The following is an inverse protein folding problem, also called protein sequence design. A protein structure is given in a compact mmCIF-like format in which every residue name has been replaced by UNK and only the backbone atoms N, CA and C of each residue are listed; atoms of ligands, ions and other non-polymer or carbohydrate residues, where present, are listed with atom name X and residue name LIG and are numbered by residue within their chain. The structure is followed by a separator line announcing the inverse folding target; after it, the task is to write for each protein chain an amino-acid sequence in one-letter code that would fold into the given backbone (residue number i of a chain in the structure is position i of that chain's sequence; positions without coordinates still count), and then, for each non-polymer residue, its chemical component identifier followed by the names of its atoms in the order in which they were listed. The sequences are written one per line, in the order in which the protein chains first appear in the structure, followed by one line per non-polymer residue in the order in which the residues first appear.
data_IF_707220287470
#
_entry.id   IF_707220287470
#
_cell.length_a   1.000
_cell.length_b   1.000
_cell.length_c   1.000
_cell.angle_alpha   90.00
_cell.angle_beta   90.00
_cell.angle_gamma   90.00
#
_symmetry.space_group_name_H-M   'P 1'
#
loop_
_entity.id
_entity.type
_entity.pdbx_description
1 polymer ?
#
# COMPACT_ATOMS: atom_id res chain seq x y z
N UNK A 1 -4.19 1.75 8.08
CA UNK A 1 -3.22 1.22 9.16
C UNK A 1 -4.10 1.20 10.70
N UNK A 2 -3.85 -0.37 10.71
CA UNK A 2 -4.55 -1.59 11.60
C UNK A 2 -4.02 -1.44 12.82
N UNK A 3 -4.60 -1.09 13.96
CA UNK A 3 -3.81 -1.36 15.50
C UNK A 3 -4.53 -3.08 15.83
N UNK A 4 -3.22 -3.59 16.31
CA UNK A 4 -3.25 -4.95 16.58
C UNK A 4 -3.17 -4.35 18.48
N UNK A 5 -4.32 -5.04 18.96
CA UNK A 5 -4.21 -4.99 20.33
C UNK A 5 -4.45 -7.07 21.17
N UNK A 6 -3.65 -7.00 21.88
CA UNK A 6 -3.42 -8.30 22.43
C UNK A 6 -4.63 -7.98 23.99
N UNK A 7 -5.60 -8.80 23.74
CA UNK A 7 -6.24 -9.12 25.17
C UNK A 7 -6.09 -10.30 25.78
N UNK A 8 -5.93 -10.42 27.15
CA UNK A 8 -5.11 -12.05 27.59
C UNK A 8 -6.08 -12.25 27.76
N UNK A 9 -6.62 -13.30 26.98
CA UNK A 9 -7.10 -15.13 27.28
C UNK A 9 -6.82 -15.87 25.97
N UNK A 10 -5.60 -16.67 26.72
CA UNK A 10 -4.75 -17.29 25.94
C UNK A 10 -5.27 -17.32 24.04
N UNK A 11 -4.54 -16.95 23.21
CA UNK A 11 -4.22 -17.18 22.03
C UNK A 11 -5.62 -16.71 20.89
N UNK A 12 -5.98 -15.30 21.79
CA UNK A 12 -7.06 -14.89 20.69
C UNK A 12 -6.59 -13.49 20.07
N UNK A 13 -6.51 -13.13 18.60
CA UNK A 13 -6.31 -11.87 18.15
C UNK A 13 -7.23 -11.06 17.54
N UNK A 14 -7.42 -10.06 18.04
CA UNK A 14 -8.44 -8.79 17.39
C UNK A 14 -7.92 -7.71 16.20
N UNK A 15 -8.55 -7.73 15.12
CA UNK A 15 -8.22 -6.35 14.01
C UNK A 15 -9.37 -5.79 14.58
N UNK A 16 -9.16 -4.79 14.84
CA UNK A 16 -9.76 -3.99 14.79
C UNK A 16 -10.24 -2.62 13.91
N UNK A 17 -11.07 -1.82 13.26
CA UNK A 17 -10.78 -0.38 12.82
C UNK A 17 -10.59 0.59 14.08
N UNK A 18 -10.34 2.07 13.18
CA UNK A 18 -10.21 3.01 14.13
C UNK A 18 -11.51 3.40 14.95
N UNK A 19 -12.90 2.77 14.75
CA UNK A 19 -13.82 3.28 15.48
C UNK A 19 -14.04 2.40 17.00
N UNK A 20 -12.73 0.90 16.88
CA UNK A 20 -13.02 -0.23 17.57
C UNK A 20 -13.47 -1.32 17.43
N UNK A 21 -14.57 -0.90 16.09
CA UNK A 21 -15.19 -2.69 15.88
C UNK A 21 -14.28 -3.81 15.60
N UNK A 22 -14.64 -4.77 15.94
CA UNK A 22 -13.62 -5.83 15.84
C UNK A 22 -13.94 -5.83 14.08
N UNK A 23 -13.27 -6.08 13.42
CA UNK A 23 -13.37 -6.80 11.71
C UNK A 23 -13.09 -7.88 11.59
N UNK A 24 -12.12 -8.33 12.80
CA UNK A 24 -11.82 -10.13 12.52
C UNK A 24 -11.09 -10.72 13.73
N UNK A 25 -11.29 -11.81 14.44
CA UNK A 25 -11.04 -12.95 15.14
C UNK A 25 -10.60 -13.63 15.15
N UNK A 26 -8.94 -13.83 15.15
CA UNK A 26 -8.45 -14.94 15.28
C UNK A 26 -7.75 -15.74 16.29
N UNK A 27 -7.19 -17.34 16.22
CA UNK A 27 -6.30 -18.06 17.23
C UNK A 27 -4.99 -17.52 16.84
N UNK A 28 -4.25 -17.18 17.60
CA UNK A 28 -2.68 -17.41 17.49
C UNK A 28 -2.64 -18.72 17.20
N UNK A 29 -1.62 -19.44 16.69
CA UNK A 29 -1.26 -20.71 16.61
C UNK A 29 0.53 -20.84 15.96
N UNK A 30 1.37 -21.43 17.26
CA UNK A 30 2.51 -20.94 16.74
C UNK A 30 2.89 -19.78 16.44
N UNK A 31 2.81 -19.13 17.01
CA UNK A 31 2.81 -17.69 17.01
C UNK A 31 2.70 -16.90 15.63
N UNK A 32 1.84 -17.83 14.76
CA UNK A 32 1.37 -16.93 13.34
C UNK A 32 -0.25 -16.93 13.54
N UNK A 33 -0.55 -15.46 12.91
CA UNK A 33 -2.24 -15.31 13.23
C UNK A 33 -3.02 -16.89 11.98
N UNK A 34 -3.73 -17.55 12.39
CA UNK A 34 -4.07 -18.45 11.88
C UNK A 34 -5.43 -17.76 11.30
N UNK A 35 -6.03 -17.53 9.56
CA UNK A 35 -6.95 -17.21 9.32
C UNK A 35 -8.22 -18.64 9.55
N UNK A 36 -9.01 -18.30 9.56
CA UNK A 36 -10.17 -19.94 9.69
C UNK A 36 -10.35 -20.55 8.44
N UNK A 37 -10.24 -21.54 8.38
CA UNK A 37 -10.19 -22.06 7.02
C UNK A 37 -11.49 -22.57 6.46
N UNK A 38 -12.41 -21.99 7.55
CA UNK A 38 -14.08 -22.53 7.31
C UNK A 38 -14.19 -21.58 5.88
N UNK A 39 -13.41 -20.83 5.28
CA UNK A 39 -13.95 -20.02 3.92
C UNK A 39 -14.08 -21.58 3.13
N UNK A 40 -15.03 -22.15 2.79
CA UNK A 40 -15.51 -22.99 1.91
C UNK A 40 -14.84 -22.31 0.48
N UNK A 41 -13.89 -23.39 -0.15
CA UNK A 41 -13.35 -23.07 -1.59
C UNK A 41 -14.40 -22.17 -2.41
N UNK A 42 -14.65 -21.48 -2.25
CA UNK A 42 -15.06 -20.30 -3.31
C UNK A 42 -13.64 -20.13 -4.07
N UNK A 43 -14.20 -20.94 -5.98
CA UNK A 43 -12.75 -20.58 -6.39
C UNK A 43 -12.03 -19.70 -6.24
N UNK A 44 -10.65 -19.85 -6.25
CA UNK A 44 -9.69 -18.82 -5.68
C UNK A 44 -9.84 -17.75 -7.22
N UNK A 45 -10.40 -17.15 -7.12
CA UNK A 45 -10.81 -16.10 -7.85
C UNK A 45 -9.68 -14.58 -7.65
N UNK A 46 -8.25 -14.89 -7.70
CA UNK A 46 -7.72 -13.87 -7.55
C UNK A 46 -8.16 -13.05 -9.13
N UNK A 47 -8.59 -12.09 -8.40
CA UNK A 47 -8.81 -10.59 -9.58
C UNK A 47 -7.19 -10.53 -10.31
N UNK A 48 -6.72 -11.56 -10.96
CA UNK A 48 -5.54 -11.21 -12.06
C UNK A 48 -6.11 -10.76 -13.41
N UNK A 49 -7.39 -10.53 -13.76
CA UNK A 49 -7.93 -9.79 -15.08
C UNK A 49 -8.19 -8.39 -14.84
N UNK A 50 -8.26 -7.46 -13.75
CA UNK A 50 -8.53 -6.54 -13.56
C UNK A 50 -7.70 -5.19 -14.45
N UNK A 51 -7.97 -4.63 -15.69
CA UNK A 51 -7.62 -3.98 -16.30
C UNK A 51 -7.42 -2.64 -15.82
N UNK A 52 -6.49 -2.62 -15.72
CA UNK A 52 -6.43 -0.40 -15.16
C UNK A 52 -5.88 0.03 -16.10
N UNK A 53 -5.68 1.41 -15.37
CA UNK A 53 -5.15 2.35 -16.30
C UNK A 53 -3.67 2.67 -15.90
N UNK A 54 -3.19 3.41 -16.59
CA UNK A 54 -1.62 3.79 -16.77
C UNK A 54 -0.83 4.19 -15.10
N UNK A 55 -2.26 4.76 -14.70
CA UNK A 55 -1.91 5.75 -13.53
C UNK A 55 -2.05 4.23 -12.36
N UNK A 56 -2.99 3.62 -12.49
CA UNK A 56 -2.46 2.34 -11.42
C UNK A 56 -1.43 1.66 -12.01
N UNK A 57 -0.95 1.45 -12.83
CA UNK A 57 0.41 0.87 -13.12
C UNK A 57 1.67 1.27 -12.24
N UNK A 58 1.23 2.86 -12.55
CA UNK A 58 2.44 3.43 -12.16
C UNK A 58 2.35 3.66 -10.55
N UNK A 59 1.04 3.28 -9.87
CA UNK A 59 1.61 3.34 -8.35
C UNK A 59 1.80 1.17 -7.99
N UNK A 60 0.62 0.90 -8.72
CA UNK A 60 1.76 -0.80 -8.45
C UNK A 60 2.71 -0.95 -8.56
N UNK A 61 3.60 -0.43 -9.43
CA UNK A 61 4.92 -0.58 -9.45
C UNK A 61 5.87 -0.18 -9.27
N UNK A 62 5.53 1.21 -7.59
CA UNK A 62 6.03 1.80 -7.25
C UNK A 62 7.23 3.12 -8.18
N UNK A 63 5.89 3.68 -8.61
CA UNK A 63 5.91 5.05 -9.10
C UNK A 63 7.12 5.66 -10.29
N UNK A 64 6.95 4.04 -11.08
CA UNK A 64 8.38 4.34 -12.26
C UNK A 64 8.01 5.75 -12.63
N UNK A 65 9.18 6.35 -13.60
CA UNK A 65 9.08 7.24 -14.63
C UNK A 65 8.00 7.02 -15.71
N UNK A 66 7.39 7.90 -16.13
CA UNK A 66 5.95 7.74 -17.38
C UNK A 66 7.07 7.00 -18.25
N UNK A 67 8.25 7.36 -18.92
CA UNK A 67 8.96 6.77 -20.01
C UNK A 67 9.61 5.57 -19.61
N UNK A 68 9.62 5.15 -18.06
CA UNK A 68 10.02 3.51 -17.78
C UNK A 68 8.54 3.10 -18.03
N UNK A 69 7.12 2.92 -17.36
CA UNK A 69 6.03 2.28 -16.97
C UNK A 69 5.37 2.61 -18.97
N UNK A 70 5.59 3.12 -19.63
CA UNK A 70 5.09 3.43 -21.00
C UNK A 70 6.32 1.95 -21.74
N UNK A 71 7.69 2.40 -21.28
CA UNK A 71 8.12 0.90 -21.53
C UNK A 71 7.99 -0.89 -21.48
N UNK A 72 7.62 -0.80 -19.80
CA UNK A 72 7.03 -1.74 -19.00
C UNK A 72 5.99 -2.23 -19.35
N UNK A 73 4.91 -1.01 -19.82
CA UNK A 73 3.64 -1.85 -20.30
C UNK A 73 3.62 -2.42 -22.02
N UNK A 74 4.44 -1.81 -22.91
CA UNK A 74 4.53 -1.68 -24.40
C UNK A 74 5.33 -3.48 -24.23
N UNK A 75 6.37 -4.19 -23.26
CA UNK A 75 7.55 -5.08 -23.38
C UNK A 75 6.44 -6.21 -22.70
N UNK A 76 5.90 -5.86 -21.98
CA UNK A 76 5.38 -7.07 -21.23
C UNK A 76 4.03 -7.18 -21.49
N UNK A 77 3.40 -6.61 -22.48
CA UNK A 77 1.99 -6.01 -23.09
C UNK A 77 0.85 -6.16 -21.98
N UNK A 78 1.23 -5.27 -21.05
CA UNK A 78 -0.02 -4.98 -19.46
C UNK A 78 -1.23 -4.42 -19.97
N UNK A 79 -1.75 -4.83 -19.76
CA UNK A 79 -3.30 -4.74 -20.03
C UNK A 79 -3.70 -3.16 -19.56
N UNK A 80 -4.10 -2.33 -20.32
CA UNK A 80 -4.59 -0.76 -20.00
C UNK A 80 -5.77 -0.53 -20.14
N UNK A 81 -6.65 0.09 -19.10
CA UNK A 81 -7.71 0.54 -19.63
C UNK A 81 -8.13 1.88 -20.12
N UNK A 82 -6.59 2.61 -19.54
CA UNK A 82 -6.77 4.50 -20.83
C UNK A 82 -4.87 4.27 -20.08
N UNK A 83 -4.60 5.21 -21.33
CA UNK A 83 -3.58 5.40 -21.55
C UNK A 83 -2.72 7.04 -20.44
N UNK A 84 -3.60 7.70 -19.80
CA UNK A 84 -3.69 8.62 -19.21
C UNK A 84 -2.76 8.38 -18.10
N UNK A 85 -1.69 9.38 -18.12
CA UNK A 85 -1.00 9.78 -16.29
C UNK A 85 -0.87 11.04 -15.84
N UNK A 86 -1.57 10.92 -14.78
CA UNK A 86 -1.59 12.79 -13.86
C UNK A 86 -0.40 13.05 -14.40
N UNK A 87 -0.32 14.61 -14.45
CA UNK A 87 0.77 15.19 -14.41
C UNK A 87 1.64 15.23 -13.13
N UNK A 88 0.58 15.03 -12.05
CA UNK A 88 1.52 15.37 -10.95
C UNK A 88 0.98 14.07 -9.76
N UNK A 89 1.85 13.38 -9.43
CA UNK A 89 1.48 12.56 -8.19
C UNK A 89 1.66 12.34 -7.28
N UNK A 90 0.77 12.90 -6.04
CA UNK A 90 1.40 13.29 -4.65
C UNK A 90 2.13 12.62 -3.97
N UNK A 91 2.58 10.61 -4.04
CA UNK A 91 3.58 10.26 -3.65
C UNK A 91 4.59 10.76 -4.27
N UNK A 92 5.06 11.06 -5.61
CA UNK A 92 5.90 10.79 -6.07
C UNK A 92 6.53 12.41 -5.63
N UNK A 93 6.11 13.42 -5.55
CA UNK A 93 5.92 14.79 -5.40
C UNK A 93 6.44 14.65 -3.51
N UNK A 94 5.69 14.10 -2.42
CA UNK A 94 6.02 13.88 -1.06
C UNK A 94 7.59 12.62 -1.30
N UNK A 95 7.90 12.04 -2.12
CA UNK A 95 9.12 11.53 -2.05
C UNK A 95 10.66 11.97 -2.46
N UNK A 96 9.92 13.25 -3.66
CA UNK A 96 10.95 14.25 -4.29
C UNK A 96 11.11 15.01 -3.50
N UNK A 97 10.72 15.48 -2.38
CA UNK A 97 10.44 17.13 -1.61
C UNK A 97 11.42 16.57 -0.20
N UNK A 98 11.81 15.36 0.13
CA UNK A 98 13.20 15.29 0.85
C UNK A 98 14.37 15.70 0.53
N UNK A 99 14.24 15.89 -1.10
CA UNK A 99 15.92 16.84 -1.14
C UNK A 99 16.12 17.98 -0.92
N UNK A 100 14.64 18.71 -0.44
CA UNK A 100 14.89 20.20 -0.31
C UNK A 100 15.80 20.62 0.81
N UNK A 101 16.29 21.11 0.72
CA UNK A 101 17.68 22.09 1.48
C UNK A 101 16.61 22.48 2.68
N UNK A 102 16.79 22.29 3.63
CA UNK A 102 16.15 22.84 4.91
C UNK A 102 16.96 24.12 4.93
N UNK A 103 16.27 25.14 5.60
CA UNK A 103 16.90 26.71 5.38
C UNK A 103 17.76 26.16 6.65
N UNK A 104 19.36 26.78 6.95
CA UNK A 104 19.94 26.65 8.11
C UNK A 104 19.36 28.22 8.44
N UNK A 105 19.32 27.65 9.99
CA UNK A 105 19.02 28.84 11.07
C UNK A 105 20.20 29.67 11.12
N UNK A 106 20.14 30.99 10.55
CA UNK A 106 20.87 31.77 11.17
C UNK A 106 21.09 31.95 12.19
N UNK A 107 22.11 31.46 12.66
CA UNK A 107 22.70 31.90 14.32
C UNK A 107 22.74 32.93 14.18
N UNK A 108 22.04 34.33 14.39
CA UNK A 108 21.95 35.44 14.60
C UNK A 108 22.63 35.86 16.31
N UNK A 109 23.84 35.40 16.85
CA UNK A 109 24.51 36.12 17.74
C UNK A 109 25.96 36.77 17.72
N UNK A 110 25.77 38.09 17.91
CA UNK A 110 26.48 38.98 17.40
C UNK A 110 26.49 39.93 19.22
N UNK A 111 27.19 39.08 20.19
CA UNK A 111 27.34 40.27 21.49
C UNK A 111 28.96 40.80 21.48
#
# INVERSE_FOLDING_TARGET
MSLVTLASSLYHILITNLQGQTLLRGTLENGLYRLPSSCQPSPLRAFFGERTSLECWHRRLAHPTEPILRRLVSTFSLPITSSSLPNICDSCQLGKSHRLHLPKRLESSKT
#
